data_IF_748452502076
#
_entry.id   IF_748452502076
#
_cell.length_a   1.000
_cell.length_b   1.000
_cell.length_c   1.000
_cell.angle_alpha   90.00
_cell.angle_beta   90.00
_cell.angle_gamma   90.00
#
_symmetry.space_group_name_H-M   'P 1'
#
loop_
_entity.id
_entity.type
_entity.pdbx_description
1 polymer ?
#
# COMPACT_ATOMS: atom_id res chain seq x y z
N UNK A 1 -4.02 4.86 -17.62
CA UNK A 1 -5.12 5.46 -16.63
C UNK A 1 -4.43 5.40 -15.08
N UNK A 2 -4.49 6.26 -14.25
CA UNK A 2 -3.92 6.34 -12.81
C UNK A 2 -4.61 5.35 -12.06
N UNK A 3 -4.00 4.86 -11.06
CA UNK A 3 -4.70 3.99 -10.33
C UNK A 3 -5.38 4.31 -9.21
N UNK A 4 -6.55 4.12 -8.86
CA UNK A 4 -7.83 4.93 -7.88
C UNK A 4 -7.44 5.07 -6.46
N UNK A 5 -7.36 6.44 -6.08
CA UNK A 5 -6.78 6.68 -4.56
C UNK A 5 -7.63 5.98 -3.77
N UNK A 6 -7.29 5.92 -2.20
CA UNK A 6 -8.38 6.03 -1.07
C UNK A 6 -7.88 7.08 0.14
N UNK A 7 -8.64 8.23 -0.01
CA UNK A 7 -8.69 9.30 0.89
C UNK A 7 -9.36 8.98 2.37
N UNK A 8 -10.36 7.65 2.50
CA UNK A 8 -10.89 8.49 3.76
C UNK A 8 -10.71 6.40 4.40
N UNK A 9 -9.89 6.24 5.30
CA UNK A 9 -9.51 4.86 5.81
C UNK A 9 -9.06 4.91 7.03
N UNK A 10 -9.30 3.96 7.84
CA UNK A 10 -8.91 3.91 9.38
C UNK A 10 -7.93 2.52 8.92
N UNK A 11 -6.75 2.71 9.96
CA UNK A 11 -5.90 1.88 10.22
C UNK A 11 -5.91 0.90 11.54
N UNK A 12 -5.90 -0.45 10.98
CA UNK A 12 -6.33 -1.48 12.01
C UNK A 12 -5.03 -1.37 12.54
N UNK A 13 -5.07 -1.94 14.25
CA UNK A 13 -3.88 -2.45 15.30
C UNK A 13 -3.09 -2.64 14.83
N UNK A 14 -3.36 -4.17 13.65
CA UNK A 14 -2.61 -4.97 13.25
C UNK A 14 -1.28 -4.17 12.33
N UNK A 15 -1.78 -3.51 11.37
CA UNK A 15 -1.23 -2.16 10.66
C UNK A 15 -0.57 -1.43 11.05
N UNK A 16 -1.54 -0.98 12.13
CA UNK A 16 -0.02 -0.03 12.52
C UNK A 16 1.24 -0.35 13.55
N UNK A 17 0.92 -1.70 14.21
CA UNK A 17 1.79 -2.55 14.49
C UNK A 17 3.06 -3.06 13.22
N UNK A 18 2.20 -3.35 12.54
CA UNK A 18 3.89 -3.72 11.56
C UNK A 18 4.13 -2.01 10.75
N UNK A 19 3.47 -1.02 10.41
CA UNK A 19 3.51 -0.12 9.89
C UNK A 19 5.65 0.09 10.94
N UNK A 20 5.26 0.54 12.00
CA UNK A 20 5.94 0.77 12.91
C UNK A 20 7.18 0.03 12.73
N UNK A 21 6.70 -1.54 13.04
CA UNK A 21 7.69 -2.40 12.95
C UNK A 21 8.67 -2.44 11.51
N UNK A 22 8.67 -2.15 10.88
CA UNK A 22 8.90 -1.67 9.07
C UNK A 22 9.22 -0.29 8.81
N UNK A 23 9.19 0.50 9.70
CA UNK A 23 9.99 1.51 9.77
C UNK A 23 8.94 2.41 8.49
N UNK A 24 7.21 2.07 8.71
CA UNK A 24 6.52 2.92 7.41
C UNK A 24 5.79 3.96 8.38
N UNK A 25 5.82 4.95 7.56
CA UNK A 25 5.01 5.94 8.65
C UNK A 25 3.68 6.37 7.88
N UNK A 26 2.73 7.06 8.70
CA UNK A 26 1.29 7.78 8.22
C UNK A 26 1.84 8.39 6.83
N UNK A 27 2.57 8.78 6.72
CA UNK A 27 2.86 10.41 5.62
C UNK A 27 3.29 9.19 4.47
N UNK A 28 3.99 8.80 4.81
CA UNK A 28 4.55 7.34 3.80
C UNK A 28 2.94 6.32 3.37
N UNK A 29 2.07 6.05 4.03
CA UNK A 29 1.14 5.33 3.69
C UNK A 29 0.01 6.40 3.50
N UNK A 30 -0.17 7.34 3.65
CA UNK A 30 -0.87 8.33 2.60
C UNK A 30 -0.75 8.67 1.47
N UNK A 31 0.70 8.85 1.30
CA UNK A 31 1.38 9.27 0.13
C UNK A 31 0.78 7.58 -0.90
N UNK A 32 0.77 6.67 -0.61
CA UNK A 32 0.52 5.75 -1.64
C UNK A 32 -0.77 5.23 -1.73
N UNK A 33 -1.42 5.68 -0.52
CA UNK A 33 -3.11 5.67 -0.66
C UNK A 33 -3.82 6.84 -1.69
N UNK A 34 -2.89 7.69 -1.12
CA UNK A 34 -3.11 9.01 -2.14
C UNK A 34 -3.40 9.20 -3.76
N UNK A 35 -1.95 8.19 -4.13
CA UNK A 35 -1.48 8.22 -5.64
C UNK A 35 -0.93 7.06 -5.61
N UNK A 36 -1.19 5.81 -5.81
CA UNK A 36 -0.94 4.72 -6.01
C UNK A 36 0.44 4.39 -7.74
N UNK A 37 1.25 3.82 -7.20
CA UNK A 37 1.34 3.56 -8.92
C UNK A 37 0.92 2.73 -9.24
N UNK A 38 0.05 1.42 -8.37
CA UNK A 38 -0.32 0.69 -8.59
C UNK A 38 -1.62 0.24 -8.09
N UNK A 39 -2.93 -0.32 -8.46
CA UNK A 39 -3.65 -0.85 -7.76
C UNK A 39 -4.26 -2.37 -8.22
N UNK A 40 -4.24 -3.24 -7.53
CA UNK A 40 -5.18 -4.52 -7.65
C UNK A 40 -5.96 -5.53 -6.87
N UNK A 41 -7.09 -6.03 -7.37
CA UNK A 41 -7.63 -6.85 -6.18
C UNK A 41 -7.20 -8.11 -6.02
N UNK A 42 -6.99 -8.36 -4.65
CA UNK A 42 -6.64 -9.59 -4.03
C UNK A 42 -7.34 -10.52 -3.97
N UNK A 43 -9.05 -10.34 -3.68
CA UNK A 43 -9.86 -10.77 -3.72
C UNK A 43 -10.89 -9.83 -3.32
N UNK A 44 -12.11 -10.14 -3.86
CA UNK A 44 -13.23 -9.73 -3.55
C UNK A 44 -13.33 -9.05 -2.08
N UNK A 45 -13.41 -7.68 -2.14
CA UNK A 45 -13.60 -7.10 -0.89
C UNK A 45 -12.13 -6.31 -0.48
N UNK A 46 -11.62 -6.86 -1.19
CA UNK A 46 -9.71 -6.81 -0.59
C UNK A 46 -8.71 -6.01 -1.92
N UNK A 47 -8.27 -5.09 -1.81
CA UNK A 47 -7.13 -4.43 -2.88
C UNK A 47 -5.87 -4.18 -2.10
N UNK A 48 -4.75 -4.37 -2.78
CA UNK A 48 -3.31 -3.93 -2.62
C UNK A 48 -2.89 -2.47 -3.24
N UNK A 49 -2.75 -1.86 -2.93
CA UNK A 49 -2.28 -0.26 -3.83
C UNK A 49 -0.56 -0.64 -3.39
N UNK A 50 0.02 -0.06 -4.10
CA UNK A 50 1.61 -0.08 -4.08
C UNK A 50 2.00 1.14 -4.50
N UNK A 51 2.96 1.66 -4.83
CA UNK A 51 4.18 2.63 -5.00
C UNK A 51 5.56 2.27 -4.90
N UNK A 52 6.58 2.68 -5.75
CA UNK A 52 7.70 2.35 -5.33
C UNK A 52 8.52 3.55 -4.60
N UNK A 53 9.20 3.30 -4.03
CA UNK A 53 9.97 4.70 -2.96
C UNK A 53 11.20 4.08 -2.96
N UNK A 54 11.92 5.32 -2.95
CA UNK A 54 13.75 4.84 -2.92
C UNK A 54 13.98 5.26 -1.35
N UNK A 55 14.32 4.58 -0.40
CA UNK A 55 14.80 4.76 0.81
C UNK A 55 16.00 4.67 1.01
N UNK A 56 17.22 5.43 1.65
CA UNK A 56 18.30 5.50 1.66
C UNK A 56 19.41 4.73 0.47
N UNK A 57 18.91 5.58 -0.38
CA UNK A 57 19.51 4.73 -1.77
C UNK A 57 18.85 3.32 -2.20
N UNK A 58 18.15 3.07 -1.68
CA UNK A 58 17.42 1.53 -1.90
C UNK A 58 15.78 1.79 -2.51
N UNK A 59 16.01 0.94 -3.63
CA UNK A 59 14.61 1.23 -4.31
C UNK A 59 13.52 -0.43 -3.22
N UNK A 60 12.43 0.02 -2.75
CA UNK A 60 11.31 -0.53 -2.03
C UNK A 60 10.07 -0.53 -3.21
N UNK A 61 9.10 -1.86 -2.91
CA UNK A 61 7.88 -1.28 -2.74
C UNK A 61 7.27 -1.12 -1.64
N UNK A 62 6.95 -0.26 -1.60
CA UNK A 62 5.58 -0.20 -0.63
C UNK A 62 4.43 -0.87 -0.67
N UNK A 63 3.68 -1.88 -0.10
CA UNK A 63 2.49 -2.54 -0.72
C UNK A 63 1.53 -2.40 0.74
N UNK A 64 0.04 -1.76 0.56
CA UNK A 64 -0.82 -1.78 1.28
C UNK A 64 -1.81 -2.48 0.70
N UNK A 65 -2.46 -3.32 1.67
CA UNK A 65 -3.67 -3.98 1.60
C UNK A 65 -4.35 -3.37 2.45
N UNK A 66 -6.22 -3.16 2.08
CA UNK A 66 -7.46 -2.34 2.09
C UNK A 66 -8.29 -3.17 1.91
N UNK A 67 -9.06 -3.27 3.01
CA UNK A 67 -10.48 -4.03 2.72
C UNK A 67 -11.25 -3.08 2.68
N UNK A 68 -11.89 -2.50 1.21
CA UNK A 68 -12.72 -1.76 0.67
C UNK A 68 -14.39 -2.12 0.20
N UNK A 69 -14.51 -2.97 0.98
CA UNK A 69 -15.83 -3.57 0.84
C UNK A 69 -16.75 -3.02 2.34
N UNK A 70 -16.20 -1.94 2.49
CA UNK A 70 -16.67 -1.13 3.86
C UNK A 70 -15.86 0.37 3.98
N UNK A 71 -17.02 1.10 4.66
CA UNK A 71 -16.58 2.86 4.54
C UNK A 71 -16.75 3.22 5.73
N UNK A 72 -15.41 3.65 6.20
CA UNK A 72 -14.60 4.16 5.63
C UNK A 72 -13.50 2.70 5.21
N UNK A 73 -12.10 2.54 4.23
CA UNK A 73 -11.75 1.54 4.04
C UNK A 73 -11.09 1.29 5.71
N UNK A 74 -10.63 0.27 5.32
CA UNK A 74 -9.71 -0.49 6.28
C UNK A 74 -8.32 -1.02 5.89
N UNK A 75 -7.48 -0.33 6.71
CA UNK A 75 -5.92 -0.99 5.92
C UNK A 75 -5.55 -1.90 7.12
N UNK A 76 -5.62 -3.13 6.36
CA UNK A 76 -5.10 -3.80 7.54
C UNK A 76 -3.73 -4.67 7.27
N UNK A 77 -2.58 -4.67 6.44
CA UNK A 77 -1.63 -5.07 6.14
C UNK A 77 -0.40 -4.03 5.86
N UNK A 78 0.30 -3.24 5.75
CA UNK A 78 1.04 -2.99 5.44
C UNK A 78 2.86 -3.43 5.23
N UNK A 79 3.39 -3.34 4.19
CA UNK A 79 5.26 -4.00 4.32
C UNK A 79 5.87 -2.96 3.01
N UNK A 80 6.95 -3.38 3.55
CA UNK A 80 7.92 -2.72 2.13
C UNK A 80 8.40 -4.27 2.26
N UNK A 81 8.76 -3.95 0.49
CA UNK A 81 9.96 -4.80 0.44
C UNK A 81 10.54 -4.69 -1.28
N UNK A 82 11.89 -5.30 -1.27
CA UNK A 82 12.96 -4.75 -2.35
C UNK A 82 12.87 -5.40 -3.44
N UNK A 83 11.79 -6.64 -3.23
CA UNK A 83 11.59 -7.50 -4.61
C UNK A 83 10.57 -7.11 -5.84
N UNK A 84 11.01 -6.00 -6.19
CA UNK A 84 10.17 -5.36 -7.17
C UNK A 84 9.78 -6.11 -7.96
N UNK A 85 10.54 -6.80 -8.83
CA UNK A 85 10.39 -7.75 -9.97
C UNK A 85 9.34 -8.59 -9.94
N UNK A 86 9.25 -9.32 -8.53
CA UNK A 86 8.35 -10.08 -7.66
C UNK A 86 6.80 -9.55 -7.78
N UNK A 87 6.98 -8.01 -7.36
CA UNK A 87 5.28 -7.44 -6.96
C UNK A 87 5.19 -6.19 -8.10
N UNK A 88 5.82 -5.75 -8.67
CA UNK A 88 5.35 -4.58 -9.18
C UNK A 88 5.30 -4.99 -10.79
N UNK A 89 3.85 -4.58 -11.69
CA UNK A 89 3.74 -5.57 -12.72
C UNK A 89 4.54 -4.54 -13.64
N UNK A 90 4.80 -4.75 -14.92
CA UNK A 90 5.70 -4.00 -15.69
C UNK A 90 4.31 -4.13 -16.83
N UNK A 91 4.37 -2.70 -17.39
CA UNK A 91 2.63 -2.72 -18.07
C UNK A 91 3.26 -2.81 -19.38
N UNK A 92 2.30 -4.03 -20.09
CA UNK A 92 2.29 -4.72 -21.18
C UNK A 92 3.40 -3.86 -22.59
#
# INVERSE_FOLDING_TARGET
MPAEPILEYVVTEHAAFEMKRRGIDEAMLRSVLAAPGQRDSVRPGRDVLQTRVTIEDKEFVVRVFVDVDRTPANVVTVYRTTKIRKYWRNAP
#
